data_IF_913189657395
#
_entry.id   IF_913189657395
#
_cell.length_a   1.000
_cell.length_b   1.000
_cell.length_c   1.000
_cell.angle_alpha   90.00
_cell.angle_beta   90.00
_cell.angle_gamma   90.00
#
_symmetry.space_group_name_H-M   'P 1'
#
loop_
_entity.id
_entity.type
_entity.pdbx_description
1 polymer ?
#
# COMPACT_ATOMS: atom_id res chain seq x y z
N UNK A 1 -3.56 34.92 -60.87
CA UNK A 1 -4.32 34.69 -60.06
C UNK A 1 -4.35 33.56 -58.72
N UNK A 2 -4.58 33.59 -57.25
CA UNK A 2 -4.26 32.88 -56.43
C UNK A 2 -5.46 31.91 -56.12
N UNK A 3 -5.14 30.47 -55.85
CA UNK A 3 -5.58 29.25 -55.30
C UNK A 3 -6.09 29.66 -54.33
N UNK A 4 -7.35 29.65 -53.58
CA UNK A 4 -8.21 30.19 -52.38
C UNK A 4 -8.00 28.77 -51.48
N UNK A 5 -7.42 29.14 -50.53
CA UNK A 5 -7.79 28.16 -49.31
C UNK A 5 -8.90 27.12 -49.00
N UNK A 6 -9.31 25.51 -49.01
CA UNK A 6 -10.35 25.08 -48.29
C UNK A 6 -10.55 24.99 -47.34
N UNK A 7 -11.36 25.82 -46.64
CA UNK A 7 -11.70 25.99 -44.85
C UNK A 7 -12.08 24.45 -44.64
N UNK A 8 -11.82 23.97 -43.48
CA UNK A 8 -11.88 22.59 -42.39
C UNK A 8 -13.62 22.59 -42.60
N UNK A 9 -14.10 21.28 -42.99
CA UNK A 9 -15.12 20.88 -42.92
C UNK A 9 -16.33 21.48 -41.80
N UNK A 10 -17.23 22.11 -41.91
CA UNK A 10 -18.05 22.54 -40.59
C UNK A 10 -18.26 20.77 -39.96
N UNK A 11 -18.68 20.65 -38.38
CA UNK A 11 -19.11 19.50 -38.13
C UNK A 11 -20.41 19.42 -38.12
N UNK A 12 -20.73 18.36 -39.15
CA UNK A 12 -21.86 17.79 -39.64
C UNK A 12 -23.01 17.46 -38.22
N UNK A 13 -23.33 17.98 -38.20
CA UNK A 13 -24.94 18.25 -36.94
C UNK A 13 -25.57 16.63 -37.24
N UNK A 14 -25.30 15.68 -36.42
CA UNK A 14 -25.59 13.98 -36.35
C UNK A 14 -26.92 14.67 -36.11
N UNK A 15 -28.15 13.63 -36.66
CA UNK A 15 -29.32 13.61 -36.43
C UNK A 15 -29.60 12.68 -35.43
N UNK A 16 -30.51 12.81 -34.08
CA UNK A 16 -30.41 12.12 -33.05
C UNK A 16 -30.54 10.58 -33.17
N UNK A 17 -31.15 10.13 -34.45
CA UNK A 17 -31.63 8.73 -34.64
C UNK A 17 -30.82 8.36 -36.15
N UNK A 18 -29.34 8.64 -36.43
CA UNK A 18 -28.99 8.35 -37.29
C UNK A 18 -28.17 7.16 -36.65
N UNK A 19 -27.72 6.52 -38.11
CA UNK A 19 -26.69 5.73 -37.51
C UNK A 19 -25.63 5.79 -36.78
N UNK A 20 -25.15 7.20 -37.57
CA UNK A 20 -23.91 7.54 -36.56
C UNK A 20 -24.21 8.23 -35.79
N UNK A 21 -25.53 8.27 -34.40
CA UNK A 21 -25.58 8.56 -33.84
C UNK A 21 -25.16 7.72 -32.78
N UNK A 22 -26.05 6.27 -33.43
CA UNK A 22 -26.15 5.30 -33.02
C UNK A 22 -24.70 4.37 -32.33
N UNK A 23 -23.99 4.72 -33.07
CA UNK A 23 -22.35 4.50 -33.42
C UNK A 23 -21.59 4.69 -31.95
N UNK A 24 -21.79 6.16 -32.17
CA UNK A 24 -21.29 7.41 -31.07
C UNK A 24 -21.69 7.00 -29.53
N UNK A 25 -23.08 6.50 -29.58
CA UNK A 25 -23.80 6.28 -28.06
C UNK A 25 -23.06 4.84 -27.74
N UNK A 26 -23.05 4.27 -28.20
CA UNK A 26 -22.61 2.94 -28.33
C UNK A 26 -21.22 2.79 -27.56
N UNK A 27 -20.30 3.72 -28.72
CA UNK A 27 -18.91 4.17 -28.04
C UNK A 27 -18.89 4.63 -26.50
N UNK A 28 -20.06 5.54 -26.24
CA UNK A 28 -19.56 6.32 -24.87
C UNK A 28 -20.45 6.02 -24.07
N UNK A 29 -21.02 4.30 -24.63
CA UNK A 29 -21.38 3.73 -23.53
C UNK A 29 -20.18 2.62 -23.01
N UNK A 30 -19.59 2.32 -23.72
CA UNK A 30 -18.35 1.10 -23.82
C UNK A 30 -17.45 2.26 -22.85
N UNK A 31 -17.05 3.40 -23.21
CA UNK A 31 -16.46 4.08 -22.79
C UNK A 31 -16.58 4.71 -21.29
N UNK A 32 -17.82 4.76 -20.93
CA UNK A 32 -18.27 4.74 -19.43
C UNK A 32 -18.22 3.81 -19.00
N UNK A 33 -18.66 2.48 -19.27
CA UNK A 33 -18.36 1.50 -18.65
C UNK A 33 -16.92 1.28 -18.37
N UNK A 34 -16.20 1.40 -19.07
CA UNK A 34 -14.65 1.13 -19.16
C UNK A 34 -14.21 2.40 -17.98
N UNK A 35 -14.66 3.37 -17.86
CA UNK A 35 -14.24 4.27 -16.98
C UNK A 35 -14.69 4.17 -15.28
N UNK A 36 -16.24 3.62 -15.43
CA UNK A 36 -16.58 3.07 -14.07
C UNK A 36 -15.89 1.71 -13.79
N UNK A 37 -15.53 0.86 -14.45
CA UNK A 37 -14.72 -0.34 -14.03
C UNK A 37 -13.06 0.10 -13.95
N UNK A 38 -12.65 1.44 -14.12
CA UNK A 38 -11.36 1.71 -13.79
C UNK A 38 -11.94 2.12 -11.98
N UNK A 39 -12.80 3.22 -12.24
CA UNK A 39 -13.37 4.10 -10.73
C UNK A 39 -13.54 2.55 -9.67
N UNK A 40 -14.20 1.94 -9.88
CA UNK A 40 -15.10 0.73 -9.22
C UNK A 40 -13.96 -0.45 -8.81
N UNK A 41 -12.89 -0.32 -9.79
CA UNK A 41 -11.29 -1.23 -9.66
C UNK A 41 -10.80 -0.78 -8.28
N UNK A 42 -10.66 0.54 -8.67
CA UNK A 42 -10.19 1.86 -8.20
C UNK A 42 -10.37 1.58 -6.53
N UNK A 43 -11.84 1.70 -6.64
CA UNK A 43 -12.47 1.85 -5.10
C UNK A 43 -13.03 0.66 -4.39
N UNK A 44 -12.98 -0.26 -5.32
CA UNK A 44 -12.60 -1.68 -4.49
C UNK A 44 -11.61 -2.21 -4.16
N UNK A 45 -10.25 -2.17 -4.63
CA UNK A 45 -9.14 -1.79 -3.95
C UNK A 45 -8.75 -1.60 -2.55
N UNK A 46 -9.15 0.28 -2.87
CA UNK A 46 -9.67 0.86 -1.62
C UNK A 46 -10.23 -0.15 -0.41
N UNK A 47 -11.36 -0.76 -0.47
CA UNK A 47 -12.37 -1.37 0.08
C UNK A 47 -11.76 -2.86 0.56
N UNK A 48 -10.91 -3.24 -0.63
CA UNK A 48 -10.49 -4.91 -1.03
C UNK A 48 -9.39 -5.17 0.55
N UNK A 49 -9.37 -4.24 1.20
CA UNK A 49 -8.64 -4.46 2.57
C UNK A 49 -9.83 -5.11 3.62
N UNK A 50 -11.14 -5.61 3.15
CA UNK A 50 -11.64 -6.51 3.37
C UNK A 50 -11.67 -8.08 3.54
N UNK A 51 -11.02 -8.84 4.60
CA UNK A 51 -10.13 -9.80 4.78
C UNK A 51 -11.27 -11.16 4.60
N UNK A 52 -12.19 -11.33 3.71
CA UNK A 52 -12.67 -12.04 3.48
C UNK A 52 -12.67 -13.05 2.03
N UNK A 53 -12.55 -11.80 0.80
CA UNK A 53 -12.50 -12.50 -0.04
C UNK A 53 -11.00 -12.70 -0.78
N UNK A 54 -10.19 -12.46 -0.13
CA UNK A 54 -8.51 -13.07 -0.63
C UNK A 54 -8.70 -14.45 -0.13
N UNK A 55 -9.00 -15.20 1.00
CA UNK A 55 -8.65 -16.36 1.53
C UNK A 55 -9.75 -17.30 -0.27
N UNK A 56 -10.85 -16.88 -0.74
CA UNK A 56 -11.55 -17.18 -1.59
C UNK A 56 -10.72 -16.98 -3.05
N UNK A 57 -10.31 -15.99 -3.33
CA UNK A 57 -10.04 -15.76 -4.52
C UNK A 57 -8.59 -16.56 -4.56
N UNK A 58 -7.69 -16.23 -3.90
CA UNK A 58 -6.34 -16.91 -3.25
C UNK A 58 -6.39 -18.76 -3.80
N UNK A 59 -7.94 -19.34 -3.16
CA UNK A 59 -8.08 -20.99 -3.26
C UNK A 59 -8.64 -20.77 -4.96
N UNK A 60 -8.91 -20.17 -5.65
CA UNK A 60 -9.40 -20.00 -7.15
C UNK A 60 -8.87 -20.26 -7.74
N UNK A 61 -7.32 -18.86 -7.57
CA UNK A 61 -6.36 -18.87 -8.25
C UNK A 61 -5.10 -19.78 -8.33
N UNK A 62 -4.94 -20.95 -7.76
CA UNK A 62 -4.40 -22.28 -7.70
C UNK A 62 -4.39 -23.02 -9.16
N UNK A 63 -4.95 -22.68 -9.72
CA UNK A 63 -5.75 -23.44 -11.28
C UNK A 63 -4.46 -22.23 -12.72
N UNK A 64 -4.07 -21.18 -12.13
CA UNK A 64 -3.21 -20.92 -13.15
C UNK A 64 -2.20 -20.10 -12.68
N UNK A 65 -1.08 -21.03 -12.49
CA UNK A 65 -0.01 -20.61 -11.33
C UNK A 65 1.02 -19.37 -11.99
N UNK A 66 0.76 -18.93 -13.34
CA UNK A 66 1.84 -18.19 -13.86
C UNK A 66 1.15 -16.58 -14.73
N UNK A 67 -0.33 -16.39 -14.39
CA UNK A 67 -0.68 -14.98 -14.66
C UNK A 67 -0.45 -13.92 -13.69
N UNK A 68 -0.71 -14.47 -12.22
CA UNK A 68 -0.22 -14.11 -11.30
C UNK A 68 1.48 -12.85 -10.81
N UNK A 69 2.11 -13.61 -11.50
CA UNK A 69 3.32 -13.85 -10.99
C UNK A 69 4.11 -12.55 -11.21
N UNK A 70 3.67 -11.71 -12.77
CA UNK A 70 4.15 -11.34 -13.94
C UNK A 70 2.65 -9.63 -13.63
N UNK A 71 1.47 -9.89 -13.51
CA UNK A 71 1.19 -9.03 -13.45
C UNK A 71 0.54 -8.15 -12.08
N UNK A 72 0.61 -8.81 -11.75
CA UNK A 72 -0.10 -8.46 -9.94
C UNK A 72 0.77 -7.27 -9.13
N UNK A 73 2.24 -7.18 -9.10
CA UNK A 73 3.05 -6.25 -8.43
C UNK A 73 3.00 -4.65 -8.75
N UNK A 74 2.36 -4.16 -9.66
CA UNK A 74 2.83 -3.08 -10.02
C UNK A 74 1.59 -2.06 -10.20
N UNK A 75 0.16 -2.78 -10.14
CA UNK A 75 -0.77 -2.18 -10.47
C UNK A 75 -1.97 -1.41 -8.84
N UNK A 76 -1.08 -2.47 -7.11
CA UNK A 76 -1.89 -1.95 -6.58
C UNK A 76 -1.47 -0.73 -5.62
N UNK A 77 -0.84 0.28 -6.07
CA UNK A 77 -0.28 0.86 -5.17
C UNK A 77 -0.69 2.42 -5.13
N UNK A 78 -1.24 3.18 -6.53
CA UNK A 78 -1.03 4.42 -6.85
C UNK A 78 -1.71 5.15 -6.79
N UNK A 79 -3.57 5.45 -5.75
CA UNK A 79 -4.11 6.28 -5.01
C UNK A 79 -4.16 6.65 -3.55
N UNK A 80 -4.02 5.78 -2.81
CA UNK A 80 -3.55 5.88 -1.58
C UNK A 80 -2.41 6.34 -1.17
N UNK A 81 -1.76 6.07 -1.97
CA UNK A 81 -0.34 7.08 -1.51
C UNK A 81 0.51 7.94 -1.93
N UNK A 82 0.08 8.45 -2.64
CA UNK A 82 -0.30 10.07 -3.34
C UNK A 82 -0.74 11.27 -2.12
N UNK A 83 -2.13 10.70 -1.67
CA UNK A 83 -2.46 11.19 -0.48
C UNK A 83 -2.16 11.18 0.62
N UNK A 84 -1.52 10.06 1.34
CA UNK A 84 -0.89 9.31 2.37
C UNK A 84 0.61 10.84 2.69
N UNK A 85 1.48 10.43 1.01
CA UNK A 85 2.74 11.28 1.17
C UNK A 85 2.24 12.62 1.14
N UNK A 86 0.97 13.56 0.80
CA UNK A 86 0.97 14.84 0.66
C UNK A 86 0.52 15.30 2.11
N UNK A 87 0.11 14.26 3.09
CA UNK A 87 -0.65 13.89 4.39
C UNK A 87 0.83 14.74 4.49
N UNK A 88 2.15 13.57 4.90
CA UNK A 88 3.35 13.34 5.30
C UNK A 88 4.02 14.74 5.35
N UNK A 89 4.00 15.52 3.86
CA UNK A 89 4.85 16.55 3.54
C UNK A 89 4.24 18.03 4.08
N UNK A 90 3.06 17.74 4.19
CA UNK A 90 2.28 19.21 5.13
C UNK A 90 2.62 18.86 6.45
N UNK A 91 2.88 17.96 7.01
CA UNK A 91 3.47 17.77 8.40
C UNK A 91 5.15 18.29 8.67
N UNK A 92 5.58 18.14 7.63
CA UNK A 92 7.49 18.97 7.52
C UNK A 92 7.34 20.73 7.98
N UNK A 93 7.89 20.60 8.78
CA UNK A 93 8.88 22.12 9.22
C UNK A 93 9.82 22.18 8.04
N UNK A 94 9.00 23.27 6.92
CA UNK A 94 10.25 23.36 6.42
C UNK A 94 11.35 24.06 6.57
N UNK A 95 11.41 24.81 7.87
CA UNK A 95 13.16 25.22 8.44
C UNK A 95 13.82 24.05 9.07
N UNK A 96 13.35 22.83 9.46
CA UNK A 96 14.61 21.43 10.04
C UNK A 96 15.08 21.36 8.42
N UNK A 97 16.41 20.84 8.95
CA UNK A 97 17.13 20.10 7.95
C UNK A 97 17.33 18.61 8.29
N UNK A 98 16.92 18.26 9.42
CA UNK A 98 17.52 16.84 9.69
C UNK A 98 16.13 16.43 10.69
N UNK A 99 15.88 15.12 9.97
CA UNK A 99 14.95 14.31 11.12
C UNK A 99 15.59 12.85 11.87
N UNK A 100 14.98 12.92 13.34
CA UNK A 100 15.24 11.81 13.97
C UNK A 100 14.73 10.65 13.75
N UNK A 101 14.77 9.85 14.26
CA UNK A 101 13.95 8.27 13.87
C UNK A 101 12.71 8.42 14.77
N UNK A 102 12.88 9.25 16.25
CA UNK A 102 12.43 9.64 17.23
C UNK A 102 11.06 10.74 16.02
N UNK A 103 11.78 12.01 15.76
CA UNK A 103 10.72 12.94 14.95
C UNK A 103 9.63 12.00 14.08
N UNK A 104 10.48 11.19 13.15
CA UNK A 104 9.50 10.00 12.34
C UNK A 104 8.46 9.15 12.87
N UNK A 105 8.70 8.67 14.60
CA UNK A 105 7.80 8.35 15.13
C UNK A 105 6.11 9.16 15.42
N UNK A 106 6.93 10.47 16.35
CA UNK A 106 5.83 11.17 16.20
C UNK A 106 5.20 11.99 15.18
N UNK A 107 5.77 12.09 13.81
CA UNK A 107 4.85 12.23 12.88
C UNK A 107 3.93 11.34 12.32
N UNK A 108 4.15 10.03 12.31
CA UNK A 108 3.44 8.69 12.15
C UNK A 108 2.45 8.77 13.21
N UNK A 109 2.67 8.79 14.99
CA UNK A 109 1.22 9.18 15.49
C UNK A 109 -0.06 10.05 15.04
N UNK A 110 0.87 11.01 15.04
CA UNK A 110 -0.16 12.11 14.52
C UNK A 110 -1.09 12.14 12.89
N UNK A 111 0.09 11.17 12.33
CA UNK A 111 -0.79 10.95 11.21
C UNK A 111 -1.90 9.62 11.36
N UNK A 112 -1.65 8.67 12.65
CA UNK A 112 -2.58 7.92 12.80
C UNK A 112 -4.04 8.31 13.53
N UNK A 113 -3.61 9.48 14.52
CA UNK A 113 -4.66 10.67 14.67
C UNK A 113 -5.09 11.17 14.12
N UNK A 114 -5.27 11.41 12.70
CA UNK A 114 -6.07 11.93 11.46
C UNK A 114 -7.59 12.02 11.54
N UNK A 115 -8.29 11.38 11.77
CA UNK A 115 -9.62 10.72 11.95
C UNK A 115 -10.26 10.98 13.37
N UNK A 116 -9.55 11.00 14.37
CA UNK A 116 -10.38 11.43 15.39
C UNK A 116 -10.98 12.55 15.71
N UNK A 117 -10.69 13.38 15.35
CA UNK A 117 -12.02 14.54 15.37
C UNK A 117 -13.21 13.80 14.21
N UNK A 118 -12.99 13.76 13.24
CA UNK A 118 -14.30 12.21 12.66
C UNK A 118 -15.08 11.97 12.90
N UNK A 119 -14.48 10.88 14.20
CA UNK A 119 -14.74 10.30 14.87
C UNK A 119 -15.44 10.27 16.02
N UNK A 120 -15.09 11.51 16.84
CA UNK A 120 -15.85 12.26 17.74
C UNK A 120 -16.76 13.09 17.46
N UNK A 121 -16.83 13.40 15.76
CA UNK A 121 -18.15 14.51 15.59
C UNK A 121 -19.37 13.14 15.05
N UNK A 122 -19.07 11.50 15.11
CA UNK A 122 -19.81 10.76 14.73
C UNK A 122 -20.33 10.19 16.03
N UNK A 123 -19.54 9.92 17.07
CA UNK A 123 -20.04 9.63 18.40
C UNK A 123 -20.70 11.15 19.22
N UNK A 124 -20.44 12.42 18.54
CA UNK A 124 -21.67 13.21 19.40
C UNK A 124 -22.83 13.33 18.41
N UNK A 125 -22.85 13.06 17.45
CA UNK A 125 -24.10 12.65 16.33
C UNK A 125 -24.83 11.94 16.77
N UNK A 126 -24.46 10.72 16.98
CA UNK A 126 -24.92 9.27 17.10
C UNK A 126 -25.32 9.42 19.27
N UNK A 127 -24.57 10.45 19.59
CA UNK A 127 -25.49 10.62 21.32
C UNK A 127 -26.66 11.26 21.01
N UNK A 128 -27.03 12.42 20.15
CA UNK A 128 -28.14 13.05 20.31
C UNK A 128 -29.80 12.30 20.09
N UNK A 129 -29.80 12.22 21.36
CA UNK A 129 -30.91 11.33 21.92
C UNK A 129 -32.32 12.05 21.03
N UNK A 130 -32.79 10.60 20.10
CA UNK A 130 -33.77 11.40 19.36
C UNK A 130 -34.46 9.77 18.61
N UNK A 131 -35.62 9.71 17.63
CA UNK A 131 -35.72 8.81 17.09
C UNK A 131 -35.35 8.42 15.75
N UNK A 132 -34.21 8.81 15.44
CA UNK A 132 -32.87 8.42 14.66
C UNK A 132 -32.02 7.37 15.22
N UNK A 133 -31.90 6.22 13.70
CA UNK A 133 -31.35 5.17 13.78
C UNK A 133 -29.62 5.78 14.39
N UNK A 134 -28.72 4.41 14.14
CA UNK A 134 -27.36 5.13 14.21
C UNK A 134 -26.98 5.54 12.82
N UNK A 135 -26.39 6.80 12.96
CA UNK A 135 -25.90 7.48 11.63
C UNK A 135 -24.52 7.08 11.29
N UNK A 136 -23.48 7.29 10.02
CA UNK A 136 -22.36 6.85 9.67
C UNK A 136 -21.93 5.76 10.36
N UNK A 137 -22.32 4.74 10.68
CA UNK A 137 -21.74 3.72 11.09
C UNK A 137 -20.93 2.84 10.06
N UNK A 138 -21.12 3.08 8.78
CA UNK A 138 -20.11 2.42 7.14
C UNK A 138 -19.38 2.97 7.49
N UNK A 139 -19.22 4.73 7.65
CA UNK A 139 -17.70 5.30 6.99
C UNK A 139 -17.18 5.26 8.44
N UNK A 140 -17.78 5.20 9.52
CA UNK A 140 -16.52 4.94 11.11
C UNK A 140 -16.43 3.29 11.10
N UNK A 141 -16.75 2.54 10.72
CA UNK A 141 -15.98 1.15 10.55
C UNK A 141 -15.33 0.94 9.54
N UNK A 142 -14.84 1.70 8.34
CA UNK A 142 -14.24 1.79 7.76
C UNK A 142 -12.79 2.58 8.20
N UNK A 143 -13.00 3.22 8.99
CA UNK A 143 -12.23 4.53 9.60
C UNK A 143 -11.32 3.40 10.72
N UNK A 144 -12.15 2.93 11.35
CA UNK A 144 -11.63 2.32 12.84
C UNK A 144 -11.47 0.89 12.10
N UNK A 145 -11.18 0.27 10.92
CA UNK A 145 -10.62 -0.79 10.21
C UNK A 145 -9.15 -0.22 9.55
N UNK A 146 -9.21 1.05 9.15
CA UNK A 146 -8.36 1.90 8.44
C UNK A 146 -7.22 1.54 9.67
N UNK A 147 -7.13 2.64 10.93
CA UNK A 147 -6.63 3.06 12.12
C UNK A 147 -6.03 1.29 12.24
N UNK A 148 -6.65 0.33 12.57
CA UNK A 148 -6.48 -0.99 13.64
C UNK A 148 -5.12 -1.43 12.50
N UNK A 149 -5.35 -1.49 10.71
CA UNK A 149 -4.57 -2.41 10.33
C UNK A 149 -2.88 -0.99 10.31
N UNK A 150 -3.58 0.14 10.02
CA UNK A 150 -1.93 1.15 10.14
C UNK A 150 -0.85 1.09 11.83
N UNK A 151 -1.89 0.81 12.60
CA UNK A 151 -1.25 0.56 14.08
C UNK A 151 -0.67 -0.50 14.24
N UNK A 152 -1.63 -1.72 13.31
CA UNK A 152 -0.81 -3.18 13.43
C UNK A 152 0.46 -3.28 12.85
N UNK A 153 0.66 -2.28 11.66
CA UNK A 153 2.26 -2.37 10.97
C UNK A 153 2.97 -1.17 11.30
N UNK A 154 2.35 -0.57 12.31
CA UNK A 154 3.19 0.81 12.78
C UNK A 154 4.40 -0.04 14.71
N UNK A 155 3.33 -1.19 15.00
CA UNK A 155 3.86 -1.92 16.37
C UNK A 155 4.51 -2.88 15.49
N UNK A 156 4.23 -4.02 14.29
CA UNK A 156 4.45 -4.99 13.78
C UNK A 156 5.60 -4.81 13.04
N UNK A 157 5.51 -4.66 11.73
CA UNK A 157 6.48 -5.10 10.55
C UNK A 157 7.69 -3.55 10.36
N UNK A 158 6.58 -2.43 10.35
CA UNK A 158 6.92 -1.27 9.94
C UNK A 158 6.04 0.01 9.99
N UNK A 159 6.26 0.81 9.65
CA UNK A 159 4.89 1.65 9.04
C UNK A 159 6.29 2.26 7.92
N UNK A 160 5.24 2.63 6.43
CA UNK A 160 6.26 2.82 5.54
C UNK A 160 5.79 4.32 5.47
N UNK A 161 6.77 5.03 5.63
CA UNK A 161 6.81 6.73 5.46
C UNK A 161 7.87 7.12 4.30
N UNK A 162 7.72 8.38 3.79
CA UNK A 162 8.90 9.15 2.96
C UNK A 162 10.34 8.47 3.66
N UNK A 163 11.60 8.86 3.36
CA UNK A 163 13.00 8.56 4.05
C UNK A 163 13.25 10.13 4.47
N UNK A 164 12.42 10.63 5.07
CA UNK A 164 12.73 12.13 5.83
C UNK A 164 14.17 11.77 7.00
N UNK A 165 14.62 10.84 7.35
CA UNK A 165 15.72 10.92 8.02
C UNK A 165 17.08 10.96 6.97
N UNK A 166 17.15 10.74 5.82
CA UNK A 166 18.48 11.53 4.85
C UNK A 166 17.86 12.59 4.34
N UNK A 167 18.75 13.29 4.90
CA UNK A 167 18.93 14.85 3.94
C UNK A 167 18.90 15.44 2.36
N UNK A 168 19.50 14.03 1.70
CA UNK A 168 19.00 13.89 0.26
C UNK A 168 17.26 13.75 -0.01
N UNK A 169 17.02 12.49 0.83
CA UNK A 169 15.42 12.24 0.18
C UNK A 169 14.40 13.37 0.77
N UNK A 170 14.73 13.95 2.07
CA UNK A 170 13.99 14.94 2.51
C UNK A 170 14.17 16.33 1.66
N UNK A 171 15.08 16.68 0.92
CA UNK A 171 15.08 17.20 -0.01
C UNK A 171 14.06 17.30 -1.18
N UNK A 172 14.31 16.39 -1.94
CA UNK A 172 13.37 15.46 -2.89
C UNK A 172 11.66 15.29 -2.77
N UNK A 173 11.90 14.93 -1.41
CA UNK A 173 10.52 14.81 -1.17
C UNK A 173 9.55 16.21 -0.83
N UNK A 174 10.63 17.29 0.04
CA UNK A 174 9.64 18.59 0.21
C UNK A 174 9.39 19.46 -1.28
N UNK A 175 10.10 19.32 -2.14
CA UNK A 175 9.97 19.71 -3.33
C UNK A 175 8.80 19.08 -4.70
N UNK A 176 8.11 17.88 -4.01
CA UNK A 176 7.68 16.58 -4.57
C UNK A 176 6.20 17.31 -4.90
N UNK A 177 5.53 17.83 -5.87
CA UNK A 177 4.30 18.68 -6.06
C UNK A 177 3.04 18.10 -5.66
N UNK A 178 3.10 16.63 -5.47
CA UNK A 178 2.16 15.53 -5.80
C UNK A 178 1.65 15.09 -7.20
N UNK A 179 3.03 14.92 -7.75
CA UNK A 179 2.87 14.35 -9.07
C UNK A 179 3.14 13.05 -9.15
N UNK A 180 1.80 11.85 -9.17
CA UNK A 180 2.12 10.49 -9.24
C UNK A 180 2.93 9.91 -9.99
N UNK A 181 3.53 10.84 -11.31
CA UNK A 181 4.23 10.46 -12.46
C UNK A 181 5.75 10.00 -11.82
N UNK A 182 6.29 10.79 -10.59
CA UNK A 182 7.06 10.81 -9.83
C UNK A 182 7.40 10.08 -8.16
N UNK A 183 6.06 9.45 -8.33
CA UNK A 183 6.22 8.72 -7.27
C UNK A 183 7.51 7.40 -7.21
N UNK A 184 7.42 6.53 -8.09
CA UNK A 184 8.55 5.96 -8.21
C UNK A 184 10.26 6.26 -7.64
N UNK A 185 10.26 7.45 -7.64
CA UNK A 185 11.69 8.32 -7.30
C UNK A 185 11.39 8.99 -5.89
N UNK A 186 10.35 8.78 -4.89
CA UNK A 186 10.18 8.80 -3.99
C UNK A 186 10.87 7.69 -2.90
N UNK A 187 12.40 8.19 -2.26
CA UNK A 187 12.67 7.09 -1.37
C UNK A 187 11.68 6.59 0.08
N UNK A 188 11.16 5.62 -0.01
CA UNK A 188 10.27 4.91 1.46
C UNK A 188 11.29 4.22 2.28
N UNK A 189 10.78 4.55 3.34
CA UNK A 189 11.58 3.60 4.56
C UNK A 189 10.34 3.04 5.54
N UNK A 190 10.66 1.83 6.38
CA UNK A 190 9.88 1.17 7.47
C UNK A 190 10.52 2.17 8.48
N UNK A 191 9.67 2.62 9.09
CA UNK A 191 9.48 3.06 10.44
C UNK A 191 8.96 1.93 11.64
N UNK A 192 9.22 1.43 12.99
CA UNK A 192 8.36 0.96 13.85
C UNK A 192 8.74 1.34 15.12
N UNK A 193 7.67 1.48 15.77
CA UNK A 193 7.57 1.67 17.43
C UNK A 193 8.71 0.56 18.29
N UNK A 194 8.78 -0.73 18.21
CA UNK A 194 9.57 -1.71 18.69
C UNK A 194 11.33 -0.72 18.74
N UNK A 195 11.82 0.09 18.04
CA UNK A 195 13.63 -0.25 18.28
C UNK A 195 14.15 1.32 18.82
N UNK A 196 12.74 1.60 19.44
CA UNK A 196 13.53 2.78 20.26
C UNK A 196 13.22 2.37 21.42
N UNK A 197 12.54 1.27 22.10
CA UNK A 197 12.46 0.34 22.98
C UNK A 197 13.40 -0.44 23.22
N UNK A 198 14.20 -0.76 22.65
CA UNK A 198 15.40 -1.70 23.08
C UNK A 198 16.81 -1.25 23.00
N UNK A 199 16.74 0.19 23.11
CA UNK A 199 17.73 1.15 23.41
C UNK A 199 18.15 1.19 24.56
N UNK A 200 17.38 1.14 25.62
CA UNK A 200 17.20 1.59 27.32
C UNK A 200 18.18 0.70 27.59
N UNK A 201 18.77 -0.01 26.91
CA UNK A 201 19.27 -1.50 27.80
C UNK A 201 21.08 -2.25 26.79
N UNK A 202 21.83 -1.83 27.10
CA UNK A 202 22.99 -2.44 25.62
C UNK A 202 23.64 -1.15 24.84
N UNK A 203 24.35 0.00 24.79
CA UNK A 203 25.13 0.03 24.46
C UNK A 203 26.37 -0.63 24.52
N UNK A 204 26.84 -1.20 23.98
CA UNK A 204 28.53 -1.89 23.62
C UNK A 204 27.89 -2.45 22.02
N UNK A 205 28.71 -1.42 20.70
CA UNK A 205 29.57 -1.79 19.84
C UNK A 205 29.30 -3.46 18.78
N UNK A 206 28.96 -3.04 17.44
CA UNK A 206 30.08 -3.41 16.38
C UNK A 206 29.77 -2.71 15.35
N UNK A 207 30.65 -2.05 14.49
CA UNK A 207 30.92 -1.44 12.72
C UNK A 207 31.44 -2.30 12.08
N UNK A 208 31.08 -2.28 11.08
CA UNK A 208 32.02 -3.03 10.17
C UNK A 208 31.77 -3.94 9.15
N UNK A 209 31.56 -4.67 7.93
CA UNK A 209 32.08 -4.31 6.59
C UNK A 209 33.53 -5.52 6.57
N UNK A 210 33.45 -6.36 5.89
CA UNK A 210 32.80 -6.99 4.71
C UNK A 210 33.55 -8.38 4.19
N UNK A 211 32.94 -9.11 3.40
CA UNK A 211 33.40 -10.13 2.34
C UNK A 211 34.60 -10.51 2.54
N UNK A 212 34.79 -12.18 2.65
CA UNK A 212 35.51 -12.78 0.88
C UNK A 212 35.18 -14.11 1.57
N UNK A 213 35.18 -14.92 -0.45
CA UNK A 213 34.97 -16.51 -0.70
C UNK A 213 36.28 -16.97 -0.36
N UNK A 214 35.68 -18.47 -0.78
CA UNK A 214 36.91 -19.97 -1.13
C UNK A 214 37.04 -20.36 0.00
N UNK A 215 37.47 -21.90 -0.20
CA UNK A 215 37.11 -22.72 -1.13
C UNK A 215 37.22 -24.15 -0.42
N UNK A 216 36.92 -25.24 -0.79
CA UNK A 216 36.95 -26.76 -0.70
C UNK A 216 37.58 -27.56 0.33
N UNK A 217 37.06 -29.10 0.15
CA UNK A 217 37.63 -30.39 0.30
C UNK A 217 37.73 -30.76 1.96
N UNK A 218 37.51 -31.85 2.52
CA UNK A 218 37.25 -33.14 1.48
C UNK A 218 36.73 -34.02 2.94
N UNK A 219 35.56 -35.15 2.72
CA UNK A 219 35.88 -36.16 2.05
C UNK A 219 36.59 -36.99 2.94
N UNK A 220 35.80 -37.83 4.10
CA UNK A 220 36.32 -38.99 4.71
C UNK A 220 35.27 -39.75 5.21
N UNK A 221 35.07 -41.18 4.37
CA UNK A 221 34.21 -42.03 4.84
C UNK A 221 35.09 -43.30 5.16
N UNK A 222 33.97 -44.47 5.58
CA UNK A 222 34.11 -45.88 5.66
C UNK A 222 32.91 -46.39 6.91
N UNK A 223 32.19 -47.10 6.60
CA UNK A 223 31.81 -48.33 6.30
C UNK A 223 32.28 -49.63 7.65
N UNK A 224 31.82 -50.25 8.23
CA UNK A 224 29.97 -50.76 8.06
C UNK A 224 29.64 -51.69 8.96
N UNK A 225 29.01 -52.05 9.65
CA UNK A 225 28.06 -53.26 10.03
C UNK A 225 28.41 -53.85 11.68
N UNK A 226 27.68 -54.49 11.97
CA UNK A 226 26.90 -55.55 12.24
C UNK A 226 26.07 -55.47 13.61
N UNK A 227 24.99 -56.44 13.46
CA UNK A 227 24.65 -57.72 14.53
C UNK A 227 23.97 -57.26 15.91
N UNK A 228 22.79 -58.35 15.55
CA UNK A 228 21.75 -58.36 15.87
C UNK A 228 21.53 -59.38 17.59
N UNK A 229 20.58 -59.74 18.23
CA UNK A 229 20.22 -60.42 19.60
C UNK A 229 20.01 -59.35 20.37
N UNK A 230 19.04 -59.80 21.21
CA UNK A 230 18.10 -60.98 21.45
C UNK A 230 16.87 -60.45 22.70
N UNK A 231 15.32 -60.48 22.41
CA UNK A 231 14.65 -61.45 22.60
C UNK A 231 13.81 -60.89 24.02
N UNK A 232 12.73 -60.40 24.28
CA UNK A 232 11.57 -61.05 25.12
C UNK A 232 12.06 -61.06 26.66
N UNK A 233 11.30 -60.45 27.42
CA UNK A 233 10.29 -60.39 28.46
C UNK A 233 9.03 -59.93 28.93
N UNK A 234 7.96 -59.76 28.58
CA UNK A 234 7.07 -59.66 30.29
C UNK A 234 5.50 -59.94 29.67
N UNK A 235 5.31 -60.79 30.86
CA UNK A 235 4.07 -61.67 30.67
C UNK A 235 3.37 -61.36 31.88
N UNK A 236 2.21 -61.31 31.27
CA UNK A 236 0.75 -60.82 32.10
C UNK A 236 0.62 -59.66 32.83
#
# INVERSE_FOLDING_TARGET
>A
MPKIQRGKPAEKVVHPYSRKAAYMAREECRLRRKERQKTEKATRLSNIGESKLFVHVIARAKKKKVFIDVFFPFFLVSPITGEKLLWFQSELDPAKATYTKKDACDIIERYLHRFDSELEQIELMNGIKGRQGRLHGAREAVIKQTIERERAQFEGVGFEIPDIINGKHLKTFREWTGDLKKLPNIKLRKVSNKSLESKKEGEEKHEGEENQENDDNEEDGSDLDSEQMDEISDSH
#
